data_IF_843882826807
#
_entry.id   IF_843882826807
#
_cell.length_a   1.000
_cell.length_b   1.000
_cell.length_c   1.000
_cell.angle_alpha   90.00
_cell.angle_beta   90.00
_cell.angle_gamma   90.00
#
_symmetry.space_group_name_H-M   'P 1'
#
loop_
_entity.id
_entity.type
_entity.pdbx_description
1 polymer ?
#
# COMPACT_ATOMS: atom_id res chain seq x y z
N UNK A 1 13.42 32.49 -29.59
CA UNK A 1 13.28 30.71 -29.80
C UNK A 1 14.50 30.23 -28.86
N UNK A 2 13.29 29.66 -27.65
CA UNK A 2 14.17 29.52 -26.37
C UNK A 2 13.00 28.34 -25.10
N UNK A 3 12.94 27.67 -26.12
CA UNK A 3 12.30 26.62 -25.21
C UNK A 3 12.98 25.61 -24.88
N UNK A 4 13.80 24.54 -25.63
CA UNK A 4 14.81 23.11 -25.53
C UNK A 4 15.32 23.54 -24.17
N UNK A 5 15.68 24.10 -23.33
CA UNK A 5 16.62 23.89 -22.06
C UNK A 5 16.10 24.17 -20.87
N UNK A 6 14.80 24.72 -20.84
CA UNK A 6 13.71 24.09 -19.81
C UNK A 6 13.04 22.43 -19.75
N UNK A 7 12.80 22.04 -20.97
CA UNK A 7 12.41 20.66 -21.00
C UNK A 7 13.13 19.67 -20.48
N UNK A 8 14.79 20.22 -21.01
CA UNK A 8 16.02 19.27 -20.68
C UNK A 8 16.08 19.11 -19.40
N UNK A 9 16.24 20.07 -18.71
CA UNK A 9 16.44 20.44 -17.46
C UNK A 9 15.24 19.50 -16.56
N UNK A 10 14.15 19.65 -16.86
CA UNK A 10 12.88 18.92 -16.07
C UNK A 10 13.09 17.59 -16.29
N UNK A 11 13.24 17.13 -17.75
CA UNK A 11 13.68 15.49 -17.77
C UNK A 11 14.60 15.07 -16.75
N UNK A 12 16.02 15.79 -17.17
CA UNK A 12 17.15 15.37 -16.10
C UNK A 12 16.82 15.36 -14.65
N UNK A 13 16.09 16.05 -14.33
CA UNK A 13 15.56 16.10 -13.10
C UNK A 13 14.30 15.18 -12.58
N UNK A 14 13.58 14.94 -13.80
CA UNK A 14 13.06 13.71 -13.22
C UNK A 14 13.48 12.11 -13.52
N UNK A 15 14.49 12.40 -14.05
CA UNK A 15 15.74 11.11 -14.66
C UNK A 15 16.35 10.68 -13.26
N UNK A 16 16.83 11.84 -12.22
CA UNK A 16 17.49 11.94 -11.08
C UNK A 16 16.37 11.77 -9.72
N UNK A 17 14.88 11.94 -9.99
CA UNK A 17 13.66 11.98 -8.96
C UNK A 17 13.80 10.18 -9.39
N UNK A 18 13.60 9.77 -10.48
CA UNK A 18 13.38 8.68 -11.25
C UNK A 18 14.54 7.93 -10.64
N UNK A 19 15.59 7.91 -10.58
CA UNK A 19 16.57 7.58 -10.25
C UNK A 19 16.52 6.81 -9.32
N UNK A 20 17.11 4.94 -9.33
CA UNK A 20 16.61 3.84 -8.35
C UNK A 20 16.23 4.59 -7.18
N UNK A 21 15.18 4.45 -6.35
CA UNK A 21 15.11 4.19 -4.93
C UNK A 21 15.71 3.19 -4.47
N UNK A 22 17.00 3.77 -3.84
CA UNK A 22 17.48 2.58 -3.01
C UNK A 22 16.53 1.19 -1.96
N UNK A 23 15.93 0.98 -2.69
CA UNK A 23 14.71 -0.29 -1.98
C UNK A 23 15.95 -1.08 -0.88
N UNK A 24 15.40 -0.97 0.50
CA UNK A 24 16.26 -1.56 1.43
C UNK A 24 15.52 -3.08 1.09
N UNK A 25 16.16 -4.18 1.87
CA UNK A 25 16.06 -5.67 2.02
C UNK A 25 14.75 -5.61 2.29
N UNK A 26 14.33 -5.30 3.54
CA UNK A 26 12.97 -5.93 3.81
C UNK A 26 11.86 -5.15 3.23
N UNK A 27 12.43 -3.96 2.42
CA UNK A 27 10.99 -3.61 1.34
C UNK A 27 11.14 -4.45 0.17
N UNK A 28 12.24 -5.05 -0.55
CA UNK A 28 12.26 -5.97 -1.28
C UNK A 28 11.25 -7.33 -1.02
N UNK A 29 11.35 -7.47 -0.01
CA UNK A 29 10.87 -8.62 0.96
C UNK A 29 8.83 -8.43 1.11
N UNK A 30 9.01 -7.71 1.58
CA UNK A 30 7.43 -6.87 1.31
C UNK A 30 6.55 -7.05 0.37
N UNK A 31 7.76 -5.96 -1.01
CA UNK A 31 6.77 -6.39 -1.95
C UNK A 31 7.00 -7.27 -2.53
N UNK A 32 7.83 -8.92 -2.08
CA UNK A 32 7.78 -10.08 -2.65
C UNK A 32 6.57 -11.11 -2.07
N UNK A 33 6.41 -10.84 -1.02
CA UNK A 33 5.72 -11.80 -0.41
C UNK A 33 4.15 -11.30 -0.07
N UNK A 34 3.58 -9.80 -0.43
CA UNK A 34 2.42 -9.15 -0.67
C UNK A 34 1.30 -10.24 -1.19
N UNK A 35 1.54 -10.73 -2.25
CA UNK A 35 0.99 -11.21 -3.57
C UNK A 35 0.19 -12.58 -2.70
N UNK A 36 1.53 -13.26 -2.53
CA UNK A 36 0.97 -14.69 -0.99
C UNK A 36 0.28 -14.09 0.18
N UNK A 37 0.54 -13.27 1.22
CA UNK A 37 -0.64 -12.76 1.65
C UNK A 37 -1.66 -12.11 1.41
N UNK A 38 -2.05 -11.73 0.25
CA UNK A 38 -3.96 -11.47 -0.24
C UNK A 38 -4.29 -12.66 -0.43
N UNK A 39 -3.36 -14.12 -1.30
CA UNK A 39 -4.01 -14.99 -1.10
C UNK A 39 -4.69 -16.12 -0.39
N UNK A 40 -3.19 -15.72 0.80
CA UNK A 40 -3.84 -16.36 2.09
C UNK A 40 -4.96 -15.59 3.04
N UNK A 41 -4.97 -14.41 2.81
CA UNK A 41 -6.33 -13.67 3.15
C UNK A 41 -7.63 -13.99 2.91
N UNK A 42 -7.44 -13.64 0.95
CA UNK A 42 -8.68 -14.26 0.94
C UNK A 42 -9.43 -15.48 0.97
N UNK A 43 -8.37 -16.56 1.27
CA UNK A 43 -9.19 -18.26 1.40
C UNK A 43 -9.08 -18.54 2.59
N UNK A 44 -8.84 -17.45 3.41
CA UNK A 44 -9.18 -17.79 5.08
C UNK A 44 -10.58 -16.94 5.19
N UNK A 45 -10.58 -15.87 4.45
CA UNK A 45 -11.77 -15.35 5.01
C UNK A 45 -12.87 -14.96 3.77
N UNK A 46 -12.71 -16.02 2.94
CA UNK A 46 -13.45 -16.64 1.58
C UNK A 46 -14.24 -15.27 1.27
N UNK A 47 -13.23 -14.49 0.69
CA UNK A 47 -13.92 -12.78 0.23
C UNK A 47 -13.09 -12.78 -1.52
N UNK A 48 -13.74 -11.80 -2.10
CA UNK A 48 -12.84 -11.93 -3.58
C UNK A 48 -12.57 -10.46 -3.64
N UNK A 49 -10.98 -10.98 -4.54
CA UNK A 49 -10.13 -9.59 -4.36
C UNK A 49 -10.59 -9.10 -5.80
N UNK A 50 -9.85 -7.75 -6.20
CA UNK A 50 -10.19 -7.13 -7.24
C UNK A 50 -9.35 -5.82 -7.37
N UNK A 51 -8.45 -6.61 -8.42
CA UNK A 51 -7.06 -5.55 -8.56
C UNK A 51 -7.67 -3.90 -8.61
N UNK A 52 -7.31 -3.12 -7.83
CA UNK A 52 -6.82 -1.99 -7.64
C UNK A 52 -5.97 -1.12 -8.65
N UNK A 53 -6.31 -0.15 -9.85
CA UNK A 53 -4.99 0.44 -10.03
C UNK A 53 -4.72 1.77 -9.11
N UNK A 54 -4.62 2.71 -9.59
CA UNK A 54 -4.18 4.03 -8.96
C UNK A 54 -5.48 4.90 -9.11
N UNK A 55 -5.83 4.99 -7.85
CA UNK A 55 -7.68 5.95 -7.51
C UNK A 55 -6.91 7.39 -7.49
N UNK A 56 -7.52 8.17 -7.96
CA UNK A 56 -7.46 9.75 -8.12
C UNK A 56 -9.02 10.43 -7.06
N UNK A 57 -8.65 10.99 -6.55
CA UNK A 57 -10.22 11.73 -5.37
C UNK A 57 -10.89 12.63 -6.46
N UNK A 58 -11.84 12.01 -6.45
CA UNK A 58 -12.80 12.71 -7.53
C UNK A 58 -12.54 14.85 -7.51
N UNK A 59 -13.02 14.75 -6.52
CA UNK A 59 -12.67 16.37 -6.00
C UNK A 59 -11.72 17.12 -5.28
N UNK A 60 -10.70 15.86 -5.65
CA UNK A 60 -8.86 16.68 -5.26
C UNK A 60 -8.17 16.25 -6.06
N UNK A 61 -8.08 16.87 -7.43
CA UNK A 61 -7.13 15.79 -8.01
C UNK A 61 -5.83 15.71 -8.03
N UNK A 62 -5.19 15.88 -6.96
CA UNK A 62 -3.71 16.61 -6.92
C UNK A 62 -3.36 14.68 -5.52
N UNK A 63 -4.25 14.91 -5.30
CA UNK A 63 -4.31 13.83 -4.29
C UNK A 63 -4.91 12.25 -4.48
N UNK A 64 -4.23 11.20 -4.55
CA UNK A 64 -4.54 10.02 -5.43
C UNK A 64 -3.65 8.63 -4.24
N UNK A 65 -4.24 7.66 -4.29
CA UNK A 65 -3.84 6.38 -3.77
C UNK A 65 -3.50 5.10 -4.56
N UNK A 66 -2.48 4.67 -4.40
CA UNK A 66 -2.81 3.05 -4.72
C UNK A 66 -2.97 2.68 -3.82
N UNK A 67 -4.04 1.70 -3.50
CA UNK A 67 -4.06 0.84 -2.20
C UNK A 67 -3.52 -0.96 -2.56
N UNK A 68 -3.32 -1.54 -1.42
CA UNK A 68 -2.25 -3.01 -2.13
C UNK A 68 -3.80 -3.85 -3.30
N UNK A 69 -4.88 -4.21 -2.27
CA UNK A 69 -6.02 -4.50 -2.43
C UNK A 69 -7.00 -3.74 -2.49
N UNK A 70 -8.23 -4.33 -3.35
CA UNK A 70 -9.93 -4.21 -2.99
C UNK A 70 -10.31 -5.54 -2.40
N UNK A 71 -11.25 -6.17 -1.60
CA UNK A 71 -11.93 -7.46 -1.22
C UNK A 71 -13.42 -6.85 -1.00
N UNK A 72 -13.92 -7.73 -2.07
CA UNK A 72 -15.64 -7.78 -1.33
C UNK A 72 -15.78 -8.49 -0.42
N UNK A 73 -16.63 -8.66 1.09
CA UNK A 73 -16.62 -9.20 1.99
C UNK A 73 -18.29 -8.63 2.65
N UNK A 74 -19.42 -9.90 2.01
CA UNK A 74 -20.52 -9.66 2.66
C UNK A 74 -21.22 -9.45 3.51
N UNK A 75 -19.68 -10.00 4.41
CA UNK A 75 -20.90 -9.47 6.21
C UNK A 75 -20.31 -8.11 6.78
N UNK A 76 -19.60 -7.32 5.79
CA UNK A 76 -18.78 -5.64 6.07
C UNK A 76 -19.74 -5.33 5.34
N UNK A 77 -20.17 -3.84 6.18
CA UNK A 77 -20.66 -2.27 5.53
C UNK A 77 -19.33 -1.18 5.56
N UNK A 78 -18.79 -1.18 4.95
CA UNK A 78 -19.21 -1.06 2.80
C UNK A 78 -18.41 -2.56 2.98
N UNK A 79 -19.23 -3.35 2.03
CA UNK A 79 -19.02 -4.34 1.53
C UNK A 79 -17.86 -4.59 0.92
N UNK A 80 -17.42 -3.50 0.02
CA UNK A 80 -15.91 -3.25 -0.40
C UNK A 80 -15.34 -2.42 0.45
N UNK A 81 -14.14 -3.30 0.63
CA UNK A 81 -13.10 -3.18 2.03
C UNK A 81 -11.68 -2.81 0.91
N UNK A 82 -10.94 -2.00 1.76
CA UNK A 82 -9.17 -2.14 1.28
C UNK A 82 -8.66 -2.44 2.35
N UNK A 83 -7.76 -3.67 1.76
CA UNK A 83 -7.02 -4.39 2.35
C UNK A 83 -5.64 -3.53 2.54
N UNK A 84 -4.81 -3.40 3.41
CA UNK A 84 -3.82 -2.80 3.76
C UNK A 84 -2.70 -4.08 4.44
N UNK A 85 -1.40 -4.53 3.20
CA UNK A 85 -0.84 -5.48 3.90
C UNK A 85 0.57 -4.80 4.39
N UNK A 86 1.34 -5.43 5.54
CA UNK A 86 2.01 -4.80 6.25
C UNK A 86 3.24 -6.33 6.16
N UNK A 87 3.99 -6.19 5.61
CA UNK A 87 5.28 -7.31 6.16
C UNK A 87 6.44 -6.84 7.10
N UNK A 88 6.33 -7.30 8.46
CA UNK A 88 7.18 -6.97 9.11
C UNK A 88 8.56 -7.75 9.42
N UNK A 89 9.50 -7.30 9.16
CA UNK A 89 10.83 -8.57 9.11
C UNK A 89 11.51 -8.48 10.48
N UNK A 90 10.68 -9.25 11.67
CA UNK A 90 10.48 -9.27 12.93
C UNK A 90 9.26 -10.68 13.13
N UNK A 91 10.29 -11.63 14.03
CA UNK A 91 9.60 -12.79 14.37
C UNK A 91 8.25 -13.37 15.40
N UNK A 92 8.04 -11.95 15.71
CA UNK A 92 6.18 -12.01 16.65
C UNK A 92 6.12 -10.81 16.52
N UNK A 93 4.70 -10.75 16.93
CA UNK A 93 3.83 -9.24 16.80
C UNK A 93 3.98 -8.26 18.10
N UNK A 94 5.03 -9.44 18.90
CA UNK A 94 5.29 -8.56 20.57
C UNK A 94 6.30 -7.13 20.43
N UNK A 95 7.33 -7.88 19.26
CA UNK A 95 8.36 -7.28 19.03
C UNK A 95 8.14 -5.87 17.82
N UNK A 96 6.50 -5.94 17.69
CA UNK A 96 6.17 -4.55 17.04
C UNK A 96 5.41 -3.68 17.86
N UNK A 97 6.30 -2.49 18.68
CA UNK A 97 6.05 -1.35 19.33
C UNK A 97 4.46 -1.03 18.67
N UNK A 98 4.73 -0.65 17.51
CA UNK A 98 4.04 0.19 17.07
C UNK A 98 2.17 -0.97 16.69
N UNK A 99 2.42 -1.71 16.35
CA UNK A 99 1.24 -2.91 16.20
C UNK A 99 0.53 -3.32 17.46
N UNK A 100 1.28 -3.16 18.59
CA UNK A 100 0.61 -3.48 20.03
C UNK A 100 0.03 -2.20 20.46
N UNK A 101 0.33 -0.86 20.31
CA UNK A 101 -0.09 0.66 20.68
C UNK A 101 -1.90 0.44 19.24
N UNK A 102 -1.68 0.06 18.27
CA UNK A 102 -2.80 -0.21 17.60
C UNK A 102 -4.23 -1.68 18.15
N UNK A 103 -3.76 -2.61 18.34
CA UNK A 103 -4.03 -3.50 19.15
C UNK A 103 -4.78 -3.22 20.60
N UNK A 104 -3.98 -2.78 21.36
CA UNK A 104 -4.85 -2.07 22.44
C UNK A 104 -6.05 -0.84 22.54
N UNK A 105 -5.77 -0.38 21.75
CA UNK A 105 -6.32 0.79 21.28
C UNK A 105 -7.81 0.52 20.57
N UNK A 106 -7.73 -0.51 20.08
CA UNK A 106 -9.11 -1.67 19.34
C UNK A 106 -10.20 -2.00 20.48
N UNK A 107 -9.33 -2.82 21.31
CA UNK A 107 -9.70 -3.98 21.89
C UNK A 107 -9.75 -3.09 23.72
N UNK A 108 -9.78 -2.17 23.70
CA UNK A 108 -9.97 -1.42 25.53
C UNK A 108 -11.26 -0.70 25.17
N UNK A 109 -12.05 -0.44 24.14
CA UNK A 109 -13.01 0.07 23.56
C UNK A 109 -14.57 -0.91 23.80
N UNK A 110 -14.47 -2.24 24.11
CA UNK A 110 -15.43 -3.21 24.39
C UNK A 110 -15.96 -3.22 25.26
#
# INVERSE_FOLDING_TARGET
RSVSTKTESSAENLKRLLGTSHQRADMRQGLALEPTVIEVYCKVREVNRYPCGRLIHPEAPWMGSTPDEIVYDPERQPEFVLLHIKYPNVCSFVSLHYAQKWYTHTHTHT
#
